data_IF_837200724065
#
_entry.id   IF_837200724065
#
_cell.length_a   1.000
_cell.length_b   1.000
_cell.length_c   1.000
_cell.angle_alpha   90.00
_cell.angle_beta   90.00
_cell.angle_gamma   90.00
#
_symmetry.space_group_name_H-M   'P 1'
#
loop_
_entity.id
_entity.type
_entity.pdbx_description
1 polymer ?
#
# COMPACT_ATOMS: atom_id res chain seq x y z
N UNK A 1 1.82 -39.04 23.07
CA UNK A 1 2.89 -38.99 24.04
C UNK A 1 4.13 -38.54 22.81
N UNK A 2 5.00 -37.73 22.26
CA UNK A 2 4.24 -36.14 23.17
C UNK A 2 4.47 -35.46 22.54
N UNK A 3 3.89 -34.44 21.84
CA UNK A 3 3.44 -33.42 21.23
C UNK A 3 3.37 -31.87 22.03
N UNK A 4 4.27 -32.05 22.65
CA UNK A 4 4.92 -30.84 23.22
C UNK A 4 6.18 -30.27 23.19
N UNK A 5 6.42 -29.52 21.84
CA UNK A 5 7.84 -28.70 21.58
C UNK A 5 6.69 -27.72 20.73
N UNK A 6 5.94 -27.04 21.69
CA UNK A 6 5.27 -25.58 21.14
C UNK A 6 6.62 -24.86 21.33
N UNK A 7 6.97 -24.36 19.82
CA UNK A 7 7.66 -23.61 19.43
C UNK A 7 7.65 -21.97 19.75
N UNK A 8 7.80 -21.89 20.73
CA UNK A 8 8.74 -20.38 21.16
C UNK A 8 7.56 -18.90 20.73
N UNK A 9 7.21 -18.58 21.54
CA UNK A 9 6.90 -17.45 21.96
C UNK A 9 6.97 -16.41 20.58
N UNK A 10 5.33 -16.10 19.64
CA UNK A 10 5.61 -15.62 18.71
C UNK A 10 6.13 -14.05 19.00
N UNK A 11 7.37 -13.37 18.70
CA UNK A 11 8.30 -12.63 19.27
C UNK A 11 7.34 -11.14 19.34
N UNK A 12 6.76 -11.13 20.05
CA UNK A 12 6.04 -9.68 20.23
C UNK A 12 6.41 -8.31 19.71
N UNK A 13 5.61 -7.83 18.66
CA UNK A 13 6.14 -6.97 17.65
C UNK A 13 6.54 -5.71 18.74
N UNK A 14 7.13 -5.05 18.48
CA UNK A 14 7.98 -4.17 19.44
C UNK A 14 7.23 -2.74 19.58
N UNK A 15 5.94 -2.61 19.05
CA UNK A 15 4.83 -1.76 19.11
C UNK A 15 3.54 -2.18 18.73
N UNK A 16 2.64 -1.76 19.52
CA UNK A 16 1.01 -1.62 19.07
C UNK A 16 0.47 -0.41 18.42
N UNK A 17 -0.67 -1.07 17.77
CA UNK A 17 -1.73 -0.18 16.74
C UNK A 17 -2.18 0.21 17.53
N UNK A 18 -2.99 0.98 18.19
CA UNK A 18 -4.22 1.34 18.26
C UNK A 18 -5.40 1.96 17.57
N UNK A 19 -6.15 2.07 16.84
CA UNK A 19 -7.22 2.19 16.35
C UNK A 19 -7.93 3.30 17.04
N UNK A 20 -8.30 4.92 16.25
CA UNK A 20 -9.47 5.68 17.16
C UNK A 20 -10.41 6.13 16.34
N UNK A 21 -11.29 5.58 16.11
CA UNK A 21 -12.46 5.53 14.79
C UNK A 21 -12.65 7.31 15.26
N UNK A 22 -12.57 7.94 14.02
CA UNK A 22 -12.96 9.29 13.92
C UNK A 22 -13.97 9.58 13.03
N UNK A 23 -15.40 9.77 13.68
CA UNK A 23 -16.37 9.76 12.00
C UNK A 23 -17.12 11.27 11.93
N UNK A 24 -17.46 11.82 10.99
CA UNK A 24 -18.56 13.18 10.81
C UNK A 24 -19.26 13.27 10.71
N UNK A 25 -20.07 11.70 10.89
CA UNK A 25 -21.52 11.24 10.38
C UNK A 25 -22.39 11.67 11.83
N UNK A 26 -23.28 11.97 11.60
CA UNK A 26 -24.03 12.19 13.57
C UNK A 26 -25.18 11.10 13.15
N UNK A 27 -25.32 10.32 12.37
CA UNK A 27 -26.17 9.16 12.01
C UNK A 27 -25.13 7.99 12.60
N UNK A 28 -25.60 7.24 13.82
CA UNK A 28 -25.22 6.28 14.57
C UNK A 28 -25.03 5.38 13.86
N UNK A 29 -26.42 4.76 13.34
CA UNK A 29 -26.52 3.37 12.80
C UNK A 29 -25.57 3.53 11.71
N UNK A 30 -25.53 3.81 10.50
CA UNK A 30 -24.33 4.44 9.69
C UNK A 30 -22.94 4.01 10.32
N UNK A 31 -23.07 5.15 11.58
CA UNK A 31 -21.21 5.13 11.63
C UNK A 31 -21.03 3.23 12.53
N UNK A 32 -21.83 2.78 13.11
CA UNK A 32 -21.88 1.78 13.63
C UNK A 32 -21.88 0.71 12.89
N UNK A 33 -22.46 0.65 11.86
CA UNK A 33 -22.33 -0.23 10.60
C UNK A 33 -21.00 -0.03 10.07
N UNK A 34 -20.59 0.90 9.84
CA UNK A 34 -19.04 0.81 9.57
C UNK A 34 -18.05 0.29 10.29
N UNK A 35 -18.52 1.04 11.71
CA UNK A 35 -16.99 0.69 12.27
C UNK A 35 -17.14 -0.97 12.31
N UNK A 36 -18.39 -1.91 12.79
CA UNK A 36 -18.31 -3.12 12.56
C UNK A 36 -17.63 -3.96 11.04
N UNK A 37 -18.04 -2.79 9.99
CA UNK A 37 -17.73 -3.91 8.96
C UNK A 37 -15.67 -3.65 8.92
N UNK A 38 -15.14 -2.50 9.36
CA UNK A 38 -13.86 -2.20 9.50
C UNK A 38 -13.01 -3.03 10.86
N UNK A 39 -13.68 -3.02 11.52
CA UNK A 39 -13.51 -3.94 12.91
C UNK A 39 -13.32 -5.48 12.63
N UNK A 40 -13.84 -5.85 11.80
CA UNK A 40 -13.49 -7.57 11.40
C UNK A 40 -12.52 -7.89 10.44
N UNK A 41 -12.04 -7.03 9.84
CA UNK A 41 -10.75 -7.07 9.31
C UNK A 41 -9.60 -6.35 9.96
N UNK A 42 -9.48 -5.89 11.46
CA UNK A 42 -8.36 -5.12 12.11
C UNK A 42 -8.00 -6.08 12.96
N UNK A 43 -6.50 -6.37 13.59
CA UNK A 43 -6.08 -6.67 14.83
C UNK A 43 -5.81 -6.06 15.79
N UNK A 44 -5.73 -4.67 15.57
CA UNK A 44 -5.32 -3.50 16.49
C UNK A 44 -6.45 -3.54 17.41
N UNK A 45 -5.37 -2.97 18.64
CA UNK A 45 -6.53 -2.42 20.13
C UNK A 45 -7.64 -1.08 19.72
N UNK A 46 -8.56 -1.45 19.31
CA UNK A 46 -10.17 -0.86 19.41
C UNK A 46 -10.97 -0.30 20.62
N UNK A 47 -11.66 0.76 20.85
CA UNK A 47 -12.30 1.38 21.79
C UNK A 47 -13.76 0.59 21.14
N UNK A 48 -14.49 -0.44 22.11
CA UNK A 48 -15.31 -1.14 22.40
C UNK A 48 -16.44 -0.40 21.43
N UNK A 49 -16.95 0.73 21.41
CA UNK A 49 -17.71 1.83 20.43
C UNK A 49 -17.00 2.88 20.20
N UNK A 50 -17.55 3.34 19.32
CA UNK A 50 -17.05 5.04 18.47
C UNK A 50 -17.31 6.09 19.15
N UNK A 51 -18.83 6.03 19.88
CA UNK A 51 -19.33 6.73 20.63
C UNK A 51 -18.24 6.97 22.18
N UNK A 52 -17.37 6.38 22.57
CA UNK A 52 -16.38 6.82 23.27
C UNK A 52 -15.22 7.88 22.85
N UNK A 53 -15.22 8.05 21.46
CA UNK A 53 -14.47 9.23 21.58
C UNK A 53 -15.41 9.91 21.18
N UNK A 54 -15.47 11.69 21.94
CA UNK A 54 -16.03 12.47 22.12
C UNK A 54 -16.06 13.37 21.14
N UNK A 55 -17.10 14.50 20.74
CA UNK A 55 -16.76 14.99 19.15
C UNK A 55 -15.39 16.13 19.70
N UNK A 56 -15.60 16.46 20.57
CA UNK A 56 -14.34 17.80 20.93
C UNK A 56 -13.37 16.91 21.08
N UNK A 57 -13.00 15.86 21.16
CA UNK A 57 -11.60 14.63 21.70
C UNK A 57 -11.35 14.53 19.83
N UNK A 58 -12.14 14.54 18.95
CA UNK A 58 -11.99 14.30 17.99
C UNK A 58 -11.66 15.89 16.64
N UNK A 59 -12.51 16.24 16.83
CA UNK A 59 -12.07 17.69 16.70
C UNK A 59 -10.27 17.85 17.25
N UNK A 60 -10.57 18.05 18.47
CA UNK A 60 -8.89 18.22 19.38
C UNK A 60 -7.89 17.25 18.34
N UNK A 61 -8.00 16.00 17.92
CA UNK A 61 -7.13 15.12 17.36
C UNK A 61 -7.10 15.54 15.64
N UNK A 62 -8.33 15.77 15.27
CA UNK A 62 -7.82 16.27 13.82
C UNK A 62 -7.21 17.35 13.89
N UNK A 63 -7.34 18.49 14.90
CA UNK A 63 -6.49 19.24 14.37
C UNK A 63 -5.21 19.40 15.02
N UNK A 64 -4.62 19.09 15.94
CA UNK A 64 -3.56 18.82 16.68
C UNK A 64 -2.47 17.64 15.61
N UNK A 65 -3.46 16.70 14.49
CA UNK A 65 -2.91 15.43 14.30
C UNK A 65 -2.47 16.21 12.38
N UNK A 66 -3.11 17.91 12.55
CA UNK A 66 -3.40 18.38 11.03
C UNK A 66 -4.17 16.96 10.42
N UNK A 67 -5.19 16.55 10.72
CA UNK A 67 -6.10 15.60 10.04
C UNK A 67 -6.96 16.22 9.18
N UNK A 68 -6.39 16.85 8.18
CA UNK A 68 -7.43 17.88 6.53
C UNK A 68 -7.61 16.31 5.70
N UNK A 69 -9.10 16.05 5.66
CA UNK A 69 -9.32 15.72 4.20
C UNK A 69 -8.41 14.43 3.87
N UNK A 70 -8.24 13.69 4.78
CA UNK A 70 -7.41 12.30 4.55
C UNK A 70 -8.09 11.39 5.23
N UNK A 71 -8.13 9.95 4.47
CA UNK A 71 -8.93 9.28 4.70
C UNK A 71 -8.56 7.76 5.91
N UNK A 72 -7.48 8.48 6.13
CA UNK A 72 -6.68 7.64 7.66
C UNK A 72 -5.22 7.98 7.95
N UNK A 73 -5.02 8.60 8.92
CA UNK A 73 -3.42 8.87 9.27
C UNK A 73 -2.94 7.79 10.19
N UNK A 74 -1.76 7.38 10.49
CA UNK A 74 -1.12 6.37 11.48
C UNK A 74 -0.13 7.88 11.90
N UNK A 75 -0.24 7.85 13.32
CA UNK A 75 0.61 8.72 14.45
C UNK A 75 1.63 8.01 15.45
N UNK A 76 2.88 8.03 14.76
CA UNK A 76 3.75 7.19 15.80
C UNK A 76 4.25 8.07 16.96
N UNK A 77 4.23 7.37 17.97
CA UNK A 77 4.08 7.42 19.69
C UNK A 77 5.77 6.84 20.11
N UNK A 78 6.01 8.05 20.88
CA UNK A 78 6.63 7.26 22.35
C UNK A 78 6.21 6.67 23.18
N UNK A 79 7.05 5.75 23.92
CA UNK A 79 5.95 5.22 25.39
C UNK A 79 5.27 6.60 26.18
N UNK A 80 5.92 7.63 26.39
CA UNK A 80 5.60 9.51 26.91
C UNK A 80 4.61 9.68 26.22
N UNK A 81 3.93 9.49 25.12
CA UNK A 81 2.89 9.94 23.91
C UNK A 81 3.60 10.61 23.29
N UNK A 82 4.96 11.34 22.78
CA UNK A 82 5.33 12.17 22.58
C UNK A 82 5.36 11.52 20.55
N UNK A 83 4.90 12.62 19.94
CA UNK A 83 5.05 12.71 18.58
C UNK A 83 5.99 12.40 17.56
N UNK A 84 6.77 11.07 17.30
CA UNK A 84 7.85 10.56 16.59
C UNK A 84 7.66 11.15 14.92
N UNK A 85 6.57 10.85 14.27
CA UNK A 85 5.91 10.86 13.16
C UNK A 85 4.45 10.97 12.94
N UNK A 86 4.11 12.14 12.19
CA UNK A 86 2.67 12.45 12.46
C UNK A 86 2.16 11.80 11.19
N UNK A 87 2.39 11.12 10.52
CA UNK A 87 1.83 9.99 9.99
C UNK A 87 3.20 9.20 9.01
N UNK A 88 3.00 7.89 9.91
CA UNK A 88 3.61 6.62 9.99
C UNK A 88 3.41 5.65 9.10
N UNK A 89 1.99 5.95 8.30
CA UNK A 89 1.11 4.89 7.48
C UNK A 89 2.21 4.38 6.14
N UNK A 90 2.81 5.18 5.25
CA UNK A 90 4.10 4.98 4.48
C UNK A 90 4.98 3.75 4.93
N UNK A 91 5.48 4.17 6.14
CA UNK A 91 6.77 3.77 6.61
C UNK A 91 6.24 2.24 6.84
N UNK A 92 5.02 1.69 7.06
CA UNK A 92 4.44 0.60 7.67
C UNK A 92 3.82 -0.20 5.96
N UNK A 93 3.09 0.22 5.36
CA UNK A 93 2.96 0.03 4.16
C UNK A 93 4.40 -0.89 3.19
N UNK A 94 5.64 0.48 3.78
CA UNK A 94 6.32 -0.28 2.81
C UNK A 94 7.63 -1.11 3.62
N UNK A 95 7.92 -0.81 4.42
CA UNK A 95 8.90 -1.53 5.75
C UNK A 95 8.22 -2.55 6.78
N UNK A 96 7.15 -2.26 7.26
CA UNK A 96 6.36 -2.90 8.24
C UNK A 96 7.19 -2.67 9.79
N UNK A 97 7.04 -3.96 10.10
CA UNK A 97 8.13 -4.29 11.49
C UNK A 97 9.42 -3.54 11.79
N UNK A 98 10.00 -3.35 10.46
CA UNK A 98 11.10 -2.97 9.48
C UNK A 98 11.70 -1.39 9.79
N UNK A 99 10.28 -0.67 10.22
CA UNK A 99 10.34 1.07 10.01
C UNK A 99 10.39 1.22 11.29
N UNK A 100 9.92 -0.03 12.65
CA UNK A 100 10.19 0.77 13.75
C UNK A 100 11.84 1.34 14.08
N UNK A 101 11.39 2.47 14.98
CA UNK A 101 10.60 2.85 15.51
C UNK A 101 9.75 4.47 15.05
N UNK A 102 9.77 3.99 13.87
CA UNK A 102 8.62 4.73 13.21
C UNK A 102 9.20 6.46 12.60
N UNK A 103 10.20 6.61 13.26
CA UNK A 103 10.95 7.91 12.76
C UNK A 103 11.03 8.28 11.38
N UNK A 104 10.95 9.33 11.30
CA UNK A 104 11.61 10.37 9.85
C UNK A 104 13.17 9.93 10.10
N UNK A 105 14.11 9.28 10.29
CA UNK A 105 15.32 9.56 10.50
C UNK A 105 15.57 7.68 10.30
N UNK A 106 14.80 6.94 10.84
CA UNK A 106 14.62 5.48 10.50
C UNK A 106 13.94 5.14 8.85
N UNK A 107 13.17 6.22 8.52
CA UNK A 107 12.78 6.06 6.70
C UNK A 107 13.88 6.58 6.13
N UNK A 108 14.77 7.49 6.26
CA UNK A 108 15.49 8.20 5.41
C UNK A 108 16.75 6.57 5.34
N UNK A 109 17.24 6.09 6.55
CA UNK A 109 18.40 5.16 6.69
C UNK A 109 17.19 3.87 5.91
N UNK A 110 16.30 3.78 5.91
CA UNK A 110 16.13 2.16 4.95
C UNK A 110 16.17 2.78 3.63
N UNK A 111 15.77 4.00 3.41
CA UNK A 111 15.77 4.32 1.68
C UNK A 111 17.25 4.40 1.30
N UNK A 112 18.07 4.64 2.22
CA UNK A 112 19.65 4.68 2.14
C UNK A 112 19.95 3.31 2.01
N UNK A 113 19.47 2.43 2.90
CA UNK A 113 19.99 0.93 2.57
C UNK A 113 18.90 0.17 1.20
N UNK A 114 17.87 0.42 0.98
CA UNK A 114 17.21 -0.02 -0.01
C UNK A 114 17.07 0.25 -1.43
N UNK A 115 17.64 0.04 -2.75
CA UNK A 115 17.30 0.56 -4.40
C UNK A 115 15.82 0.47 -3.93
N UNK A 116 15.46 1.74 -4.79
CA UNK A 116 14.36 2.01 -5.29
C UNK A 116 14.05 0.96 -6.59
N UNK A 117 13.38 0.06 -6.62
CA UNK A 117 12.69 -0.85 -7.43
C UNK A 117 11.57 -1.83 -7.25
N UNK A 118 11.35 -2.68 -8.11
CA UNK A 118 10.36 -3.85 -7.78
C UNK A 118 9.86 -4.50 -7.08
N UNK A 119 11.51 -5.11 -5.99
CA UNK A 119 11.43 -5.95 -4.94
C UNK A 119 10.64 -5.24 -4.12
N UNK A 120 10.61 -3.90 -3.81
CA UNK A 120 9.73 -3.23 -2.95
C UNK A 120 8.23 -2.51 -3.47
N UNK A 121 7.92 -3.17 -3.99
CA UNK A 121 6.65 -3.31 -4.91
C UNK A 121 5.92 -4.89 -4.37
N UNK A 122 6.73 -5.54 -4.77
CA UNK A 122 6.63 -6.87 -5.36
C UNK A 122 6.88 -8.08 -4.39
N UNK A 123 7.29 -7.72 -2.82
CA UNK A 123 8.10 -8.39 -2.21
C UNK A 123 8.29 -9.78 -1.92
N UNK A 124 7.26 -10.56 -2.36
CA UNK A 124 7.36 -11.93 -2.31
C UNK A 124 6.44 -12.72 -3.63
N UNK A 125 5.54 -12.20 -4.17
CA UNK A 125 5.44 -12.65 -5.52
C UNK A 125 6.04 -12.95 -7.09
N UNK A 126 7.42 -12.57 -7.02
CA UNK A 126 8.53 -12.67 -7.60
C UNK A 126 9.95 -12.83 -7.16
N UNK A 127 10.00 -13.39 -6.39
CA UNK A 127 11.86 -13.36 -5.65
C UNK A 127 12.25 -14.18 -6.66
N UNK A 128 12.06 -15.43 -7.24
CA UNK A 128 12.96 -16.14 -8.38
C UNK A 128 13.22 -14.87 -9.66
N UNK A 129 12.30 -14.09 -9.79
CA UNK A 129 12.57 -13.38 -11.43
C UNK A 129 14.19 -12.10 -10.97
N UNK A 130 13.81 -11.71 -9.38
CA UNK A 130 14.79 -10.65 -9.15
C UNK A 130 15.39 -11.91 -8.67
N UNK A 131 15.80 -13.01 -8.48
CA UNK A 131 17.24 -14.19 -8.30
C UNK A 131 17.74 -14.17 -9.68
N UNK A 132 17.07 -14.29 -10.67
CA UNK A 132 17.02 -15.08 -12.04
C UNK A 132 17.37 -13.35 -12.97
N UNK A 133 17.25 -12.45 -12.28
CA UNK A 133 18.16 -10.88 -13.11
C UNK A 133 16.78 -10.94 -14.54
N UNK A 134 16.01 -10.94 -14.02
CA UNK A 134 14.89 -11.21 -15.43
C UNK A 134 14.54 -9.20 -15.35
N UNK A 135 14.37 -8.83 -16.51
CA UNK A 135 13.68 -7.36 -16.78
C UNK A 135 12.43 -7.71 -16.48
N UNK A 136 11.78 -6.72 -15.71
CA UNK A 136 10.18 -6.82 -15.49
C UNK A 136 9.08 -5.78 -15.82
N UNK A 137 8.61 -5.79 -16.94
CA UNK A 137 7.84 -4.52 -17.03
C UNK A 137 6.40 -4.48 -16.34
N UNK A 138 6.44 -3.50 -15.67
CA UNK A 138 4.88 -3.72 -15.35
C UNK A 138 4.11 -2.20 -16.23
N UNK A 139 2.91 -2.92 -16.57
CA UNK A 139 2.48 -2.10 -17.39
C UNK A 139 0.70 -2.19 -17.28
N UNK A 140 -0.15 -1.48 -17.67
CA UNK A 140 -1.27 -1.10 -17.53
C UNK A 140 -2.22 -0.57 -18.66
N UNK A 141 -3.59 -0.66 -18.51
CA UNK A 141 -4.37 0.29 -19.65
C UNK A 141 -5.60 -0.13 -19.61
N UNK A 142 -6.86 0.72 -20.85
CA UNK A 142 -8.02 0.11 -21.15
C UNK A 142 -8.05 0.34 -22.72
N UNK A 143 -7.28 0.63 -23.06
CA UNK A 143 -6.87 0.95 -24.67
C UNK A 143 -6.01 -1.12 -25.22
N UNK A 144 -7.23 -1.91 -25.69
CA UNK A 144 -6.72 -3.48 -26.09
C UNK A 144 -5.50 -3.05 -27.07
N UNK A 145 -5.97 -2.14 -27.82
CA UNK A 145 -5.00 -2.17 -29.34
C UNK A 145 -3.61 -1.71 -28.89
N UNK A 146 -3.47 -0.40 -27.78
CA UNK A 146 -2.13 -0.29 -27.31
C UNK A 146 -1.67 -1.45 -26.72
N UNK A 147 -2.77 -1.76 -25.77
CA UNK A 147 -2.01 -3.29 -24.86
C UNK A 147 -1.02 -4.16 -25.74
N UNK A 148 -1.93 -4.65 -26.75
CA UNK A 148 -1.41 -5.61 -27.36
C UNK A 148 -0.33 -5.20 -28.63
N UNK A 149 0.22 -3.86 -28.97
CA UNK A 149 0.48 -3.35 -29.67
C UNK A 149 2.44 -2.98 -28.63
N UNK A 150 2.21 -2.83 -27.43
CA UNK A 150 3.61 -2.90 -26.41
C UNK A 150 3.72 -4.04 -26.41
N UNK A 151 2.88 -5.10 -25.75
CA UNK A 151 3.40 -6.45 -25.83
C UNK A 151 4.30 -6.98 -26.55
N UNK A 152 3.85 -6.95 -27.70
CA UNK A 152 4.16 -7.36 -28.81
C UNK A 152 5.57 -6.71 -29.21
N UNK A 153 5.56 -5.54 -29.14
CA UNK A 153 6.77 -4.75 -29.98
C UNK A 153 7.87 -5.09 -28.15
N UNK A 154 7.62 -4.95 -26.80
CA UNK A 154 8.53 -5.57 -25.85
C UNK A 154 8.85 -6.32 -26.40
N UNK A 155 8.17 -7.86 -26.73
CA UNK A 155 8.80 -9.10 -26.74
C UNK A 155 9.53 -9.31 -27.81
N UNK A 156 9.35 -8.57 -28.42
CA UNK A 156 9.84 -8.37 -30.29
C UNK A 156 11.49 -7.63 -30.30
N UNK A 157 11.86 -6.73 -28.90
CA UNK A 157 12.81 -6.72 -28.54
C UNK A 157 13.50 -7.14 -27.78
N UNK A 158 12.99 -7.91 -26.99
CA UNK A 158 13.62 -8.60 -25.65
C UNK A 158 14.20 -9.82 -26.60
N UNK A 159 13.56 -10.66 -27.64
CA UNK A 159 13.77 -11.41 -28.34
C UNK A 159 15.04 -11.42 -29.32
N UNK A 160 14.68 -10.34 -29.85
CA UNK A 160 16.15 -9.56 -30.70
C UNK A 160 17.08 -9.02 -29.96
N UNK A 161 17.20 -9.03 -28.65
CA UNK A 161 18.66 -8.52 -27.40
C UNK A 161 18.63 -9.60 -26.23
N UNK A 162 17.96 -10.98 -26.79
CA UNK A 162 18.25 -11.77 -25.67
C UNK A 162 17.92 -11.73 -24.48
N UNK A 163 17.00 -10.48 -24.07
CA UNK A 163 16.78 -9.62 -22.68
C UNK A 163 15.68 -11.19 -22.01
N UNK A 164 15.30 -11.51 -21.08
CA UNK A 164 14.81 -12.51 -20.35
C UNK A 164 13.88 -11.57 -19.71
N UNK A 165 12.80 -11.29 -20.75
CA UNK A 165 11.60 -10.17 -20.38
C UNK A 165 10.75 -10.83 -19.85
N UNK A 166 9.99 -9.91 -18.70
CA UNK A 166 8.54 -10.13 -18.04
C UNK A 166 7.58 -9.32 -18.12
N UNK A 167 6.07 -9.76 -18.04
CA UNK A 167 5.76 -8.55 -18.52
C UNK A 167 4.13 -8.67 -17.40
N UNK A 168 4.06 -8.13 -17.18
CA UNK A 168 3.49 -7.86 -15.38
C UNK A 168 2.24 -6.60 -16.34
N UNK A 169 1.29 -7.24 -16.56
CA UNK A 169 -0.14 -6.22 -16.21
C UNK A 169 -0.84 -5.75 -15.19
N UNK A 170 -1.07 -4.63 -14.86
CA UNK A 170 -1.75 -4.07 -13.79
C UNK A 170 -3.14 -3.55 -14.22
N UNK A 171 -4.09 -3.75 -13.62
CA UNK A 171 -5.84 -3.11 -13.74
C UNK A 171 -6.14 -1.94 -12.58
N UNK A 172 -6.57 -1.16 -13.61
CA UNK A 172 -6.80 0.33 -13.28
C UNK A 172 -7.34 0.19 -11.65
N UNK A 173 -7.30 0.51 -10.53
CA UNK A 173 -8.15 0.52 -9.56
C UNK A 173 -9.74 0.68 -9.91
N UNK A 174 -11.04 0.18 -9.04
CA UNK A 174 -11.64 0.35 -9.37
C UNK A 174 -12.57 -0.31 -10.50
N UNK A 175 -12.12 -1.37 -11.12
CA UNK A 175 -12.50 -1.97 -12.18
C UNK A 175 -13.09 -3.03 -12.24
N UNK A 176 -13.33 -3.28 -10.93
CA UNK A 176 -13.43 -5.39 -11.00
C UNK A 176 -14.74 -5.72 -11.49
N UNK A 177 -15.98 -4.57 -11.76
CA UNK A 177 -16.97 -5.13 -12.29
C UNK A 177 -16.88 -4.65 -13.87
N UNK A 178 -16.00 -4.16 -14.65
CA UNK A 178 -16.03 -3.77 -15.98
C UNK A 178 -15.39 -4.79 -16.77
N UNK A 179 -15.21 -6.31 -16.84
CA UNK A 179 -14.85 -7.16 -17.52
C UNK A 179 -15.17 -6.80 -18.91
N UNK A 180 -14.23 -5.89 -19.67
CA UNK A 180 -14.39 -5.40 -21.05
C UNK A 180 -13.15 -6.61 -21.63
N UNK A 181 -12.98 -6.67 -23.35
CA UNK A 181 -12.46 -7.46 -23.87
C UNK A 181 -10.85 -7.34 -23.68
N UNK A 182 -9.84 -6.48 -22.90
CA UNK A 182 -8.78 -6.72 -21.98
C UNK A 182 -8.49 -8.05 -21.63
N UNK A 183 -9.15 -9.01 -21.07
CA UNK A 183 -9.32 -9.90 -20.07
C UNK A 183 -8.84 -10.80 -20.85
N UNK A 184 -10.10 -10.81 -22.38
CA UNK A 184 -9.62 -11.75 -23.45
C UNK A 184 -8.16 -11.69 -23.91
N UNK A 185 -7.86 -10.17 -24.20
CA UNK A 185 -6.09 -10.14 -24.60
C UNK A 185 -4.89 -10.54 -24.02
N UNK A 186 -5.34 -10.18 -22.17
CA UNK A 186 -4.43 -10.22 -21.76
C UNK A 186 -4.24 -12.19 -21.54
N UNK A 187 -5.61 -13.44 -21.97
CA UNK A 187 -5.41 -14.48 -22.03
C UNK A 187 -4.39 -15.23 -22.89
N UNK A 188 -5.01 -14.58 -24.52
CA UNK A 188 -4.33 -15.01 -25.59
C UNK A 188 -3.39 -14.83 -25.54
N UNK A 189 -2.39 -13.79 -25.20
CA UNK A 189 -0.98 -13.19 -25.09
C UNK A 189 -0.61 -14.09 -23.86
N UNK A 190 -0.74 -14.59 -23.14
CA UNK A 190 -0.45 -15.35 -22.20
C UNK A 190 0.26 -14.38 -21.07
N UNK A 191 -0.54 -13.65 -20.26
CA UNK A 191 0.17 -11.72 -19.79
C UNK A 191 0.05 -12.37 -18.48
N UNK A 192 1.03 -12.13 -18.01
CA UNK A 192 0.74 -12.40 -16.37
C UNK A 192 -0.02 -11.03 -15.51
N UNK A 193 -0.71 -11.36 -14.74
CA UNK A 193 -1.53 -10.12 -13.91
C UNK A 193 -0.90 -10.34 -12.61
N UNK A 194 -0.50 -8.89 -12.66
CA UNK A 194 -0.32 -8.75 -10.93
C UNK A 194 -1.35 -8.70 -9.83
N UNK A 195 -2.34 -8.31 -10.18
CA UNK A 195 -3.43 -8.27 -9.26
C UNK A 195 -4.25 -8.76 -9.12
N UNK A 196 -4.98 -9.15 -8.23
CA UNK A 196 -5.97 -10.48 -8.33
C UNK A 196 -7.51 -9.60 -8.73
N UNK A 197 -8.67 -9.82 -8.80
CA UNK A 197 -9.99 -9.22 -9.19
C UNK A 197 -10.29 -9.49 -8.19
N UNK A 198 -9.84 -9.09 -6.76
CA UNK A 198 -10.74 -8.98 -5.54
C UNK A 198 -9.96 -7.81 -5.07
N UNK A 199 -11.47 -6.92 -4.75
CA UNK A 199 -10.74 -5.29 -4.35
C UNK A 199 -10.51 -4.57 -3.29
N UNK A 200 -9.85 -6.22 -2.03
CA UNK A 200 -8.75 -5.85 -1.17
C UNK A 200 -7.63 -6.12 -1.71
N UNK A 201 -6.69 -6.96 -2.44
CA UNK A 201 -5.67 -6.56 -2.56
C UNK A 201 -5.55 -6.28 -3.84
N UNK A 202 -6.46 -5.81 -4.72
CA UNK A 202 -6.16 -4.35 -5.73
C UNK A 202 -5.99 -3.49 -5.18
N UNK A 203 -6.87 -2.90 -3.94
CA UNK A 203 -6.65 -1.70 -2.85
C UNK A 203 -5.23 -1.67 -1.72
N UNK A 204 -4.49 -2.62 -1.25
CA UNK A 204 -3.54 -3.12 -0.82
C UNK A 204 -2.23 -2.44 -1.97
N UNK A 205 -2.74 -3.55 -3.27
CA UNK A 205 -1.32 -2.92 -4.21
C UNK A 205 -1.51 -1.73 -4.33
N UNK A 206 -2.67 -1.01 -4.35
CA UNK A 206 -2.63 0.69 -5.54
C UNK A 206 -2.17 1.52 -4.02
N UNK A 207 -3.02 1.18 -3.17
CA UNK A 207 -2.00 1.95 -1.44
C UNK A 207 -0.73 1.92 -1.65
N UNK A 208 -0.22 0.66 -1.28
CA UNK A 208 1.25 0.24 -0.93
C UNK A 208 2.16 1.13 -1.98
N UNK A 209 1.81 1.07 -3.70
CA UNK A 209 2.60 1.35 -4.63
C UNK A 209 2.56 3.42 -4.35
N UNK A 210 1.13 4.03 -4.03
CA UNK A 210 1.40 5.17 -3.68
C UNK A 210 2.04 5.58 -2.70
N UNK A 211 2.00 4.72 -1.75
CA UNK A 211 2.81 5.51 -0.29
C UNK A 211 4.38 5.12 -0.69
N UNK A 212 5.11 3.70 -1.83
CA UNK A 212 6.15 4.06 -1.95
C UNK A 212 6.77 5.07 -2.81
N UNK A 213 5.43 5.29 -3.91
CA UNK A 213 5.72 6.41 -4.47
C UNK A 213 5.91 8.21 -3.97
N UNK A 214 4.91 8.68 -3.23
CA UNK A 214 5.02 9.19 -1.87
C UNK A 214 6.44 9.66 -0.71
N UNK A 215 6.37 8.44 -0.40
CA UNK A 215 7.68 8.46 0.42
C UNK A 215 9.44 8.59 -0.46
N UNK A 216 9.42 7.86 -1.63
CA UNK A 216 10.51 8.38 -2.17
C UNK A 216 10.39 9.79 -2.49
N UNK A 217 9.52 10.29 -3.37
CA UNK A 217 9.44 12.27 -3.86
C UNK A 217 9.74 12.65 -2.91
N UNK A 218 9.46 12.45 -1.45
CA UNK A 218 9.79 13.52 0.11
C UNK A 218 11.16 12.95 0.34
N UNK A 219 11.66 11.55 0.59
CA UNK A 219 12.82 11.53 0.57
C UNK A 219 13.75 12.16 0.15
N UNK A 220 13.94 12.34 -1.68
CA UNK A 220 14.30 12.95 -2.72
C UNK A 220 14.08 14.58 -2.70
N UNK A 221 13.02 14.90 -2.76
CA UNK A 221 12.65 16.43 -2.41
C UNK A 221 13.82 16.93 -0.88
N UNK A 222 13.88 15.77 0.24
CA UNK A 222 14.51 16.51 1.40
C UNK A 222 16.49 16.04 1.30
N UNK A 223 16.94 15.87 -0.36
CA UNK A 223 17.73 15.89 -0.81
C UNK A 223 17.78 17.37 -1.71
N UNK A 224 17.05 17.75 -2.06
CA UNK A 224 16.86 19.09 -2.96
C UNK A 224 16.22 18.80 -4.32
N UNK A 225 15.64 17.34 -4.63
CA UNK A 225 15.46 17.14 -6.30
C UNK A 225 13.94 17.09 -5.85
N UNK A 226 13.68 17.82 -7.09
CA UNK A 226 12.10 18.26 -7.56
C UNK A 226 11.27 17.49 -8.73
N UNK A 227 10.22 17.33 -8.37
CA UNK A 227 9.75 15.60 -9.43
C UNK A 227 7.93 16.89 -9.88
N UNK A 228 7.79 17.18 -11.00
CA UNK A 228 6.90 18.07 -11.81
C UNK A 228 5.37 17.01 -11.40
N UNK A 229 5.79 16.23 -11.29
CA UNK A 229 4.55 14.95 -12.33
C UNK A 229 3.68 14.38 -11.18
N UNK A 230 3.13 14.92 -9.91
CA UNK A 230 2.08 14.41 -9.06
C UNK A 230 0.63 15.30 -8.76
N UNK A 231 0.13 15.84 -9.78
CA UNK A 231 -0.77 16.28 -10.18
C UNK A 231 -2.01 14.96 -10.08
N UNK A 232 -1.66 14.09 -10.75
CA UNK A 232 -3.06 13.17 -11.44
C UNK A 232 -2.90 11.80 -10.58
N UNK A 233 -2.60 11.56 -9.87
CA UNK A 233 -2.22 10.24 -8.64
C UNK A 233 -3.48 10.60 -7.71
N UNK A 234 -4.97 10.61 -8.13
CA UNK A 234 -5.44 10.86 -6.82
C UNK A 234 -6.63 9.24 -6.91
N UNK A 235 -6.29 8.14 -6.81
CA UNK A 235 -7.61 7.39 -6.29
C UNK A 235 -8.65 8.12 -5.69
N UNK A 236 -9.94 7.99 -5.75
CA UNK A 236 -11.37 8.02 -5.12
C UNK A 236 -11.27 7.37 -3.67
N UNK A 237 -11.76 7.76 -3.12
CA UNK A 237 -11.91 6.58 -2.01
C UNK A 237 -13.26 5.81 -2.37
N UNK A 238 -13.03 4.71 -1.59
CA UNK A 238 -14.12 3.39 -1.43
C UNK A 238 -15.24 4.26 -0.91
N UNK A 239 -16.30 4.33 -1.66
CA UNK A 239 -17.84 4.21 -1.13
C UNK A 239 -18.15 3.60 0.07
#
# INVERSE_FOLDING_TARGET
MDITSVPDEEAKAPFRIIWIPLYSSSDKAVVDQHFKAQKSYMECYVTPYPSMVSNEAAEFIKAKWRFKNKSNILVALDPNGRVLNINAMHMIWNWLARAFPFTRSRERALWKEESFGLRLLLHEMFSDWIRDKRYVFIYGGDNEEWIQQFTTSARSVAANWGIPLELLFVEKPGKEYQKTATSGVLTKMAIRQVVPNDGLHSWFFWSRLRSLLISRINHRRAQGIRFDFLNTLTPRSLP
#
